data_IF_548670305937
#
_entry.id   IF_548670305937
#
_cell.length_a   1.000
_cell.length_b   1.000
_cell.length_c   1.000
_cell.angle_alpha   90.00
_cell.angle_beta   90.00
_cell.angle_gamma   90.00
#
_symmetry.space_group_name_H-M   'P 1'
#
loop_
_entity.id
_entity.type
_entity.pdbx_description
1 polymer ?
#
# COMPACT_ATOMS: atom_id res chain seq x y z
N UNK A 1 -22.65 -3.51 36.66
CA UNK A 1 -22.16 -4.38 36.75
C UNK A 1 -20.80 -4.31 35.40
N UNK A 2 -19.14 -4.16 35.44
CA UNK A 2 -18.88 -4.08 33.97
C UNK A 2 -18.58 -5.47 33.87
N UNK A 3 -19.30 -5.70 32.34
CA UNK A 3 -19.11 -7.19 32.11
C UNK A 3 -18.63 -7.36 31.15
N UNK A 4 -17.71 -8.79 30.72
CA UNK A 4 -16.73 -8.79 29.41
C UNK A 4 -14.99 -8.56 30.11
N UNK A 5 -14.59 -8.81 28.96
CA UNK A 5 -12.89 -8.83 29.15
C UNK A 5 -12.77 -6.94 28.76
N UNK A 6 -11.24 -6.69 29.22
CA UNK A 6 -10.91 -5.18 28.73
C UNK A 6 -10.76 -5.30 27.26
N UNK A 7 -10.76 -5.96 26.70
CA UNK A 7 -10.87 -6.16 24.92
C UNK A 7 -12.15 -6.05 24.26
N UNK A 8 -13.60 -6.47 25.07
CA UNK A 8 -14.59 -6.73 24.71
C UNK A 8 -15.11 -5.06 24.95
N UNK A 9 -14.32 -4.41 26.40
CA UNK A 9 -14.77 -3.05 26.43
C UNK A 9 -14.37 -2.23 25.41
N UNK A 10 -13.28 -2.86 25.35
CA UNK A 10 -12.32 -0.95 24.31
C UNK A 10 -12.99 -1.91 23.10
N UNK A 11 -13.22 -2.49 22.76
CA UNK A 11 -14.16 -2.96 20.90
C UNK A 11 -15.17 -2.23 21.29
N UNK A 12 -16.42 -2.61 22.24
CA UNK A 12 -17.30 -1.62 21.95
C UNK A 12 -17.42 -0.17 22.00
N UNK A 13 -16.38 0.57 22.83
CA UNK A 13 -16.09 1.73 23.28
C UNK A 13 -15.22 2.08 21.56
N UNK A 14 -14.50 1.50 21.09
CA UNK A 14 -14.38 1.63 19.78
C UNK A 14 -15.26 1.73 18.56
N UNK A 15 -16.56 0.75 18.76
CA UNK A 15 -17.52 1.06 17.76
C UNK A 15 -18.83 1.93 18.14
N UNK A 16 -18.58 2.61 19.14
CA UNK A 16 -19.39 3.48 19.68
C UNK A 16 -18.69 4.59 19.67
N UNK A 17 -17.80 5.02 19.66
CA UNK A 17 -16.77 6.71 19.46
C UNK A 17 -16.29 6.41 18.07
N UNK A 18 -16.06 5.38 17.71
CA UNK A 18 -14.97 5.23 16.53
C UNK A 18 -13.55 5.73 16.22
N UNK A 19 -13.56 6.33 15.67
CA UNK A 19 -11.56 7.06 15.37
C UNK A 19 -11.52 8.11 16.17
N UNK A 20 -12.34 8.83 17.18
CA UNK A 20 -12.32 9.11 17.92
C UNK A 20 -11.39 8.90 19.28
N UNK A 21 -12.10 7.51 19.44
CA UNK A 21 -11.86 6.59 20.35
C UNK A 21 -10.59 6.11 20.27
N UNK A 22 -10.26 5.43 18.69
CA UNK A 22 -9.46 5.12 18.47
C UNK A 22 -8.10 6.10 18.71
N UNK A 23 -8.02 7.23 18.42
CA UNK A 23 -6.93 7.96 18.53
C UNK A 23 -6.67 8.31 19.99
N UNK A 24 -7.78 8.35 20.73
CA UNK A 24 -7.23 8.64 22.03
C UNK A 24 -6.81 7.48 22.87
N UNK A 25 -6.92 6.25 22.62
CA UNK A 25 -6.25 5.18 22.88
C UNK A 25 -5.39 4.82 22.77
N UNK A 26 -4.84 5.11 21.30
CA UNK A 26 -3.41 5.27 20.38
C UNK A 26 -2.37 5.90 21.04
N UNK A 27 -3.36 7.01 21.65
CA UNK A 27 -2.09 8.21 22.11
C UNK A 27 -2.24 8.08 23.36
N UNK A 28 -3.03 7.64 24.36
CA UNK A 28 -2.84 6.91 25.92
C UNK A 28 -1.57 6.10 25.45
N UNK A 29 -1.58 4.84 24.82
CA UNK A 29 -0.48 3.79 24.88
C UNK A 29 0.31 4.59 24.62
N UNK A 30 0.64 5.55 23.43
CA UNK A 30 2.18 6.25 23.24
C UNK A 30 2.53 6.84 24.35
N UNK A 31 1.62 7.37 24.84
CA UNK A 31 1.81 8.49 26.33
C UNK A 31 2.52 7.51 27.05
N UNK A 32 1.97 6.47 27.36
CA UNK A 32 2.86 5.49 28.09
C UNK A 32 3.99 4.96 28.16
N UNK A 33 4.52 4.50 27.06
CA UNK A 33 5.13 4.30 25.76
C UNK A 33 6.86 5.43 26.57
N UNK A 34 6.61 6.21 26.46
CA UNK A 34 7.69 7.46 27.19
C UNK A 34 7.02 8.04 28.14
N UNK A 35 6.59 7.73 28.74
CA UNK A 35 6.41 7.41 30.52
C UNK A 35 7.24 7.02 31.28
N UNK A 36 8.48 8.18 31.84
CA UNK A 36 9.26 7.29 32.56
C UNK A 36 8.99 7.37 33.98
N UNK A 37 7.89 8.17 34.57
CA UNK A 37 7.42 7.96 36.38
C UNK A 37 5.96 6.87 36.09
N UNK A 38 6.66 5.49 36.13
CA UNK A 38 5.54 4.22 35.88
C UNK A 38 5.15 4.00 37.22
N UNK A 39 5.34 4.78 38.35
CA UNK A 39 4.75 5.05 40.00
C UNK A 39 3.48 5.20 40.14
N UNK A 40 3.58 6.34 39.27
CA UNK A 40 2.16 7.60 39.73
C UNK A 40 1.21 6.67 38.54
N UNK A 41 1.55 5.86 37.58
CA UNK A 41 0.45 5.28 36.33
C UNK A 41 1.01 5.38 35.10
N UNK A 42 0.20 4.69 33.90
CA UNK A 42 0.72 4.48 32.58
C UNK A 42 1.13 6.15 32.06
N UNK A 43 -0.16 6.90 31.92
CA UNK A 43 -0.26 8.05 31.80
C UNK A 43 -0.88 9.16 32.16
N UNK A 44 0.06 10.61 32.33
CA UNK A 44 -0.51 11.73 32.29
C UNK A 44 -1.29 12.37 31.63
N UNK A 45 -2.17 13.72 31.90
CA UNK A 45 -2.95 13.97 30.85
C UNK A 45 -1.94 14.99 30.31
N UNK A 46 -1.47 15.65 31.17
CA UNK A 46 -0.34 16.45 30.40
C UNK A 46 0.44 15.57 28.88
N UNK A 47 0.97 14.42 29.42
CA UNK A 47 1.49 13.74 28.21
C UNK A 47 0.70 13.50 26.77
N UNK A 48 -0.66 12.96 27.09
CA UNK A 48 -1.28 12.85 26.29
C UNK A 48 -1.62 13.80 25.39
N UNK A 49 -1.89 15.40 26.45
CA UNK A 49 -1.96 16.75 25.11
C UNK A 49 -0.85 17.01 24.13
N UNK A 50 0.17 16.46 24.90
CA UNK A 50 1.79 16.78 24.32
C UNK A 50 1.49 15.84 23.05
N UNK A 51 1.44 14.60 23.76
CA UNK A 51 0.96 13.61 22.12
C UNK A 51 0.35 13.71 21.35
N UNK A 52 -0.92 14.43 21.65
CA UNK A 52 -2.17 14.68 20.59
C UNK A 52 -1.65 16.14 19.76
N UNK A 53 -1.67 17.23 20.63
CA UNK A 53 -0.36 17.91 19.74
C UNK A 53 0.29 17.95 18.86
N UNK A 54 1.42 16.73 18.86
CA UNK A 54 2.69 16.45 18.30
C UNK A 54 2.23 15.87 17.07
N UNK A 55 0.75 15.55 17.19
CA UNK A 55 0.30 14.53 15.83
C UNK A 55 -0.86 15.93 15.16
N UNK A 56 -0.86 17.14 15.40
CA UNK A 56 -1.95 18.29 15.11
C UNK A 56 -2.83 17.83 15.29
N UNK A 57 -3.55 17.40 16.50
CA UNK A 57 -5.02 16.83 16.79
C UNK A 57 -5.61 18.07 17.42
N UNK A 58 -6.35 18.30 17.42
CA UNK A 58 -6.86 19.31 18.36
C UNK A 58 -8.05 19.17 19.04
N UNK A 59 -8.28 17.76 19.66
CA UNK A 59 -9.51 16.82 20.21
C UNK A 59 -9.13 17.19 21.56
N UNK A 60 -10.18 17.06 22.81
CA UNK A 60 -10.28 17.17 23.64
C UNK A 60 -10.34 16.04 24.56
N UNK A 61 -9.45 15.53 25.02
CA UNK A 61 -10.02 13.89 25.67
C UNK A 61 -10.57 13.79 26.82
N UNK A 62 -11.07 14.70 27.50
CA UNK A 62 -11.73 14.95 28.76
C UNK A 62 -12.45 13.89 28.77
N UNK A 63 -14.03 14.39 27.91
CA UNK A 63 -15.38 13.39 27.73
C UNK A 63 -14.69 12.22 27.59
N UNK A 64 -13.70 11.36 26.80
CA UNK A 64 -13.53 10.58 26.28
C UNK A 64 -12.99 9.43 27.24
N UNK A 65 -11.77 10.17 28.10
CA UNK A 65 -11.30 9.82 29.44
C UNK A 65 -12.10 9.47 30.21
N UNK A 66 -12.78 9.92 30.81
CA UNK A 66 -14.26 9.83 31.81
C UNK A 66 -15.04 8.65 31.39
N UNK A 67 -15.44 8.46 29.89
CA UNK A 67 -16.30 7.13 29.58
C UNK A 67 -15.50 6.02 29.61
N UNK A 68 -13.94 6.51 29.21
CA UNK A 68 -13.40 5.26 29.16
C UNK A 68 -12.90 4.58 30.68
N UNK A 69 -13.42 5.52 31.46
CA UNK A 69 -12.87 5.05 33.05
C UNK A 69 -14.47 4.91 33.58
N UNK A 70 -14.86 5.58 33.88
CA UNK A 70 -16.51 5.42 34.43
C UNK A 70 -17.49 4.55 33.60
N UNK A 71 -17.69 4.38 32.19
CA UNK A 71 -18.33 3.57 31.74
C UNK A 71 -17.94 2.29 31.45
N UNK A 72 -16.46 2.55 30.45
CA UNK A 72 -15.89 1.11 30.44
C UNK A 72 -14.85 0.40 31.21
N UNK A 73 -14.48 0.98 32.11
CA UNK A 73 -13.37 0.51 33.29
C UNK A 73 -12.22 0.48 32.42
N UNK A 74 -11.86 0.80 30.97
CA UNK A 74 -10.67 0.56 30.05
C UNK A 74 -9.10 0.83 31.26
N UNK A 75 -9.56 1.97 31.51
CA UNK A 75 -8.51 2.79 32.03
C UNK A 75 -8.99 3.37 33.81
N UNK A 76 -8.19 3.39 35.03
CA UNK A 76 -8.60 3.77 36.13
C UNK A 76 -7.35 5.10 36.62
N UNK A 77 -8.03 5.57 37.13
CA UNK A 77 -7.42 6.69 38.03
C UNK A 77 -6.29 6.11 39.17
N UNK A 78 -5.39 6.70 38.89
CA UNK A 78 -4.05 6.36 39.80
C UNK A 78 -3.99 7.32 40.42
N UNK A 79 -3.66 8.52 40.29
CA UNK A 79 -3.36 9.82 41.12
C UNK A 79 -3.78 11.09 40.90
N UNK A 80 -4.45 11.91 41.80
CA UNK A 80 -5.31 13.05 41.10
C UNK A 80 -5.16 14.10 42.04
N UNK A 81 -4.28 14.94 41.61
CA UNK A 81 -4.40 16.52 42.55
C UNK A 81 -4.94 17.65 41.86
N UNK A 82 -4.96 18.82 42.29
CA UNK A 82 -5.04 19.77 41.49
C UNK A 82 -4.78 20.30 40.25
N UNK A 83 -3.31 19.64 40.36
CA UNK A 83 -2.76 20.07 39.07
C UNK A 83 -2.76 18.59 38.02
N UNK A 84 -2.69 17.34 38.76
CA UNK A 84 -2.09 16.50 37.77
C UNK A 84 -3.25 15.67 38.28
N UNK A 85 -3.12 14.17 36.83
CA UNK A 85 -4.58 13.39 36.93
C UNK A 85 -3.53 12.67 35.71
N UNK A 86 -2.98 11.04 36.84
CA UNK A 86 -2.73 10.04 36.06
C UNK A 86 -4.07 9.11 36.47
N UNK A 87 -3.57 8.27 35.15
CA UNK A 87 -3.99 7.05 34.69
C UNK A 87 -3.24 5.68 34.30
N UNK A 88 -4.15 4.43 34.82
CA UNK A 88 -3.23 3.66 34.48
C UNK A 88 -4.48 2.40 33.13
N UNK A 89 -3.79 1.86 32.54
CA UNK A 89 -4.73 0.60 31.84
C UNK A 89 -4.77 -0.50 33.23
N UNK A 90 -6.38 -0.96 33.07
CA UNK A 90 -7.10 -1.93 33.89
C UNK A 90 -6.11 -3.52 32.98
N UNK A 91 -6.19 -3.59 31.72
CA UNK A 91 -5.12 -4.61 31.46
C UNK A 91 -4.92 -3.82 30.04
N UNK A 92 -2.88 -3.40 29.59
CA UNK A 92 -2.94 -2.62 28.32
C UNK A 92 -2.71 -3.45 27.39
N UNK A 93 -2.34 -4.66 27.57
CA UNK A 93 -2.22 -6.16 26.43
C UNK A 93 -3.77 -6.29 25.63
N UNK A 94 -4.33 -6.17 26.79
CA UNK A 94 -6.08 -6.56 25.76
C UNK A 94 -6.65 -4.87 24.94
N UNK A 95 -6.00 -3.65 25.42
CA UNK A 95 -6.16 -2.47 24.91
C UNK A 95 -5.47 -2.66 23.40
N UNK A 96 -4.18 -2.99 23.49
CA UNK A 96 -3.31 -3.13 22.45
C UNK A 96 -4.26 -4.28 21.47
N UNK A 97 -4.71 -5.24 21.89
CA UNK A 97 -5.37 -6.17 20.71
C UNK A 97 -6.55 -5.94 20.37
N UNK A 98 -7.37 -5.13 21.16
CA UNK A 98 -8.78 -4.50 20.52
C UNK A 98 -8.13 -3.23 19.48
N UNK A 99 -7.67 -2.51 19.76
CA UNK A 99 -7.33 -1.68 18.96
C UNK A 99 -6.50 -2.18 17.88
N UNK A 100 -5.97 -3.35 17.87
CA UNK A 100 -5.23 -4.27 16.58
C UNK A 100 -6.42 -4.99 15.82
N UNK A 101 -7.51 -5.56 16.78
CA UNK A 101 -8.67 -5.90 16.38
C UNK A 101 -9.65 -5.46 15.60
N UNK A 102 -9.68 -4.22 15.82
CA UNK A 102 -10.47 -3.13 15.35
C UNK A 102 -9.63 -2.22 14.40
N UNK A 103 -8.39 -2.22 14.42
CA UNK A 103 -7.73 -1.28 13.25
C UNK A 103 -8.08 -2.25 11.88
N UNK A 104 -8.71 -3.81 12.02
CA UNK A 104 -9.53 -3.79 11.13
C UNK A 104 -11.01 -3.75 11.65
N UNK A 105 -11.42 -2.41 10.89
CA UNK A 105 -12.54 -2.92 9.81
C UNK A 105 -11.78 -3.81 8.54
N UNK A 106 -12.67 -5.11 9.08
CA UNK A 106 -12.08 -6.58 8.33
C UNK A 106 -11.80 -5.92 6.67
N UNK A 107 -10.44 -5.83 6.21
CA UNK A 107 -10.30 -5.24 4.98
C UNK A 107 -10.74 -6.86 4.74
N UNK A 108 -11.69 -6.51 3.35
CA UNK A 108 -12.33 -7.80 3.17
C UNK A 108 -10.59 -9.07 2.93
N UNK A 109 -11.01 -9.90 3.00
CA UNK A 109 -9.71 -10.44 2.69
C UNK A 109 -9.11 -10.80 1.39
N UNK A 110 -9.85 -10.75 0.49
CA UNK A 110 -9.95 -10.27 -0.99
C UNK A 110 -9.03 -9.18 -1.11
N UNK A 111 -9.70 -7.74 -0.57
CA UNK A 111 -8.75 -6.92 -1.13
C UNK A 111 -7.42 -6.95 -0.35
N UNK A 112 -6.81 -7.51 0.92
CA UNK A 112 -5.88 -7.76 1.66
C UNK A 112 -4.59 -8.74 0.75
N UNK A 113 -5.78 -9.60 -0.19
CA UNK A 113 -4.67 -10.56 -1.13
C UNK A 113 -4.53 -10.07 -2.90
N UNK A 114 -5.70 -8.91 -2.95
CA UNK A 114 -4.96 -8.25 -4.01
C UNK A 114 -3.59 -7.40 -3.34
N UNK A 115 -3.26 -6.86 -2.75
CA UNK A 115 -2.44 -5.91 -2.19
C UNK A 115 -1.06 -7.14 -2.16
N UNK A 116 -1.21 -8.26 -1.38
CA UNK A 116 -0.62 -9.18 -1.47
C UNK A 116 0.47 -9.89 -2.42
N UNK A 117 -0.47 -9.89 -3.25
CA UNK A 117 -0.41 -10.16 -4.99
C UNK A 117 0.35 -9.04 -5.91
N UNK A 118 -0.29 -8.05 -6.15
CA UNK A 118 0.01 -6.14 -6.51
C UNK A 118 1.86 -6.23 -5.97
N UNK A 119 1.49 -6.38 -4.69
CA UNK A 119 3.49 -6.17 -3.92
C UNK A 119 4.29 -7.30 -4.21
N UNK A 120 3.99 -8.68 -4.22
CA UNK A 120 4.26 -9.49 -4.58
C UNK A 120 5.19 -9.77 -6.53
N UNK A 121 4.70 -9.02 -7.24
CA UNK A 121 4.78 -8.83 -8.20
C UNK A 121 6.12 -7.78 -8.79
N UNK A 122 6.25 -7.29 -8.02
CA UNK A 122 7.30 -5.86 -8.16
C UNK A 122 6.82 -5.18 -9.12
N UNK A 123 5.98 -4.14 -9.38
CA UNK A 123 5.11 -3.43 -10.18
C UNK A 123 6.14 -1.97 -10.31
N UNK A 124 7.34 -1.86 -9.42
CA UNK A 124 7.90 -0.84 -9.64
C UNK A 124 9.31 -1.26 -10.18
N UNK A 125 9.42 -2.41 -9.96
CA UNK A 125 10.67 -2.82 -10.83
C UNK A 125 10.42 -3.32 -12.76
N UNK A 126 9.36 -3.59 -12.57
CA UNK A 126 8.59 -3.80 -14.06
C UNK A 126 8.55 -2.60 -14.72
N UNK A 127 7.94 -1.21 -14.03
CA UNK A 127 8.36 -0.21 -14.52
C UNK A 127 9.28 0.16 -14.70
N UNK A 128 10.07 0.64 -14.20
CA UNK A 128 11.44 0.94 -14.59
C UNK A 128 11.79 0.00 -15.69
N UNK A 129 11.67 -0.97 -15.81
CA UNK A 129 12.41 -2.21 -16.88
C UNK A 129 11.74 -1.81 -18.35
N UNK A 130 10.51 -1.30 -18.33
CA UNK A 130 9.70 -1.47 -19.43
C UNK A 130 9.97 0.24 -19.61
N UNK A 131 9.90 1.10 -18.96
CA UNK A 131 10.67 2.11 -18.98
C UNK A 131 12.01 2.63 -19.63
N UNK A 132 12.94 1.88 -19.03
CA UNK A 132 14.36 1.84 -19.32
C UNK A 132 14.39 1.12 -21.04
N UNK A 133 13.91 0.46 -21.52
CA UNK A 133 13.63 -0.54 -22.79
C UNK A 133 13.09 0.53 -23.72
N UNK A 134 11.70 1.65 -23.51
CA UNK A 134 11.53 2.44 -24.27
C UNK A 134 12.99 3.62 -24.03
N UNK A 135 13.39 4.13 -23.96
CA UNK A 135 14.59 4.83 -24.03
C UNK A 135 15.84 4.54 -24.44
N UNK A 136 15.76 3.33 -25.16
CA UNK A 136 17.09 2.74 -26.01
C UNK A 136 16.79 3.47 -27.07
N UNK A 137 17.36 3.49 -28.03
CA UNK A 137 17.59 3.90 -29.72
C UNK A 137 17.02 2.84 -30.36
N UNK A 138 17.70 1.27 -30.20
CA UNK A 138 17.48 0.12 -30.46
C UNK A 138 17.14 -0.60 -29.45
N UNK A 139 16.53 -2.01 -30.02
CA UNK A 139 16.14 -2.82 -28.71
C UNK A 139 16.86 -4.34 -29.62
N UNK A 140 17.63 -4.80 -28.62
CA UNK A 140 19.03 -5.76 -28.88
C UNK A 140 17.79 -7.30 -28.23
N UNK A 141 18.43 -8.47 -29.24
CA UNK A 141 17.78 -9.57 -29.40
C UNK A 141 17.73 -10.13 -27.44
N UNK A 142 18.74 -9.59 -26.73
CA UNK A 142 18.44 -9.85 -25.31
C UNK A 142 17.05 -8.79 -24.82
N UNK A 143 17.00 -7.60 -24.99
CA UNK A 143 15.68 -6.88 -24.73
C UNK A 143 14.56 -7.56 -25.28
N UNK A 144 14.74 -7.95 -26.84
CA UNK A 144 13.22 -8.65 -27.35
C UNK A 144 13.17 -10.10 -26.41
N UNK A 145 14.30 -10.50 -26.05
CA UNK A 145 13.98 -12.05 -24.83
C UNK A 145 13.40 -11.64 -23.74
N UNK A 146 13.65 -10.43 -22.87
CA UNK A 146 13.25 -10.02 -21.72
C UNK A 146 11.55 -9.82 -22.26
N UNK A 147 11.24 -8.67 -22.87
CA UNK A 147 9.64 -8.60 -23.14
C UNK A 147 9.05 -9.86 -23.53
N UNK A 148 9.55 -11.01 -24.41
CA UNK A 148 8.86 -12.07 -24.12
C UNK A 148 8.79 -13.07 -22.90
N UNK A 149 9.43 -12.98 -22.29
CA UNK A 149 9.46 -13.39 -20.98
C UNK A 149 7.81 -12.63 -19.72
N UNK A 150 8.43 -11.49 -20.12
CA UNK A 150 7.75 -10.61 -19.03
C UNK A 150 5.72 -10.79 -19.69
N UNK A 151 5.41 -11.15 -21.53
CA UNK A 151 4.77 -11.10 -21.80
C UNK A 151 3.79 -12.66 -21.59
N UNK A 152 4.84 -13.33 -21.25
CA UNK A 152 4.00 -14.59 -21.38
C UNK A 152 3.97 -15.23 -19.83
N UNK A 153 5.03 -14.52 -18.98
CA UNK A 153 5.36 -15.21 -17.50
C UNK A 153 4.56 -13.87 -16.77
N UNK A 154 4.41 -12.79 -16.58
CA UNK A 154 4.31 -11.77 -15.44
C UNK A 154 2.79 -11.37 -16.25
N UNK A 155 2.54 -10.49 -17.66
CA UNK A 155 1.59 -10.06 -17.58
C UNK A 155 0.29 -10.69 -17.81
N UNK A 156 0.28 -12.25 -17.91
CA UNK A 156 -0.79 -12.69 -17.08
C UNK A 156 -1.25 -12.58 -16.00
N UNK A 157 -0.34 -13.14 -15.02
CA UNK A 157 -0.51 -12.62 -13.48
C UNK A 157 -1.18 -10.94 -13.15
N UNK A 158 -0.47 -10.16 -13.75
CA UNK A 158 -0.52 -8.64 -13.73
C UNK A 158 -2.12 -8.64 -14.20
N UNK A 159 -2.25 -9.12 -15.23
CA UNK A 159 -3.95 -8.85 -16.15
C UNK A 159 -4.92 -9.55 -15.09
N UNK A 160 -4.73 -10.45 -14.45
CA UNK A 160 -5.55 -11.43 -13.14
C UNK A 160 -5.27 -10.62 -12.15
N UNK A 161 -4.83 -9.66 -11.55
CA UNK A 161 -4.28 -8.44 -10.43
C UNK A 161 -5.24 -7.43 -10.42
N UNK A 162 -5.18 -7.19 -11.85
CA UNK A 162 -5.84 -5.96 -12.58
C UNK A 162 -7.45 -6.30 -12.91
N UNK A 163 -8.53 -7.12 -12.97
CA UNK A 163 -9.77 -7.80 -13.22
C UNK A 163 -9.81 -7.33 -11.54
N UNK A 164 -9.26 -8.23 -10.87
CA UNK A 164 -9.89 -8.52 -9.13
C UNK A 164 -9.55 -6.80 -8.80
N UNK A 165 -8.49 -6.30 -9.08
CA UNK A 165 -8.22 -4.88 -8.12
C UNK A 165 -9.16 -4.05 -8.53
N UNK A 166 -9.76 -4.13 -10.12
CA UNK A 166 -10.77 -3.05 -10.57
C UNK A 166 -11.83 -3.22 -9.64
N UNK A 167 -12.02 -4.03 -9.16
CA UNK A 167 -13.41 -4.70 -8.96
C UNK A 167 -13.71 -4.19 -6.92
N UNK A 168 -12.74 -3.24 -6.84
CA UNK A 168 -12.95 -2.34 -5.27
C UNK A 168 -12.38 -0.98 -5.26
N UNK A 169 -13.13 -0.13 -4.69
CA UNK A 169 -12.44 0.91 -4.67
C UNK A 169 -11.22 1.56 -3.81
N UNK A 170 -10.52 -0.13 -3.01
CA UNK A 170 -9.71 0.34 -1.92
C UNK A 170 -8.59 -0.06 -2.65
N UNK A 171 -8.47 -0.93 -4.02
CA UNK A 171 -7.32 -1.43 -4.70
C UNK A 171 -7.54 -0.48 -6.30
N UNK A 172 -8.05 0.38 -6.34
CA UNK A 172 -8.32 1.11 -7.53
C UNK A 172 -6.65 1.80 -8.26
N UNK A 173 -6.08 2.37 -7.19
CA UNK A 173 -4.74 3.21 -7.42
C UNK A 173 -3.48 1.50 -7.88
N UNK A 174 -4.06 0.51 -7.42
CA UNK A 174 -2.78 -0.85 -7.86
C UNK A 174 -3.54 -1.05 -9.40
N UNK A 175 -4.50 -0.83 -9.48
CA UNK A 175 -5.37 -1.32 -11.01
C UNK A 175 -4.88 -0.02 -12.00
N UNK A 176 -4.88 0.90 -11.56
CA UNK A 176 -3.94 2.30 -12.55
C UNK A 176 -2.66 2.13 -12.68
N UNK A 177 -1.61 1.40 -11.96
CA UNK A 177 0.04 0.96 -12.10
C UNK A 177 -0.50 0.22 -12.94
N UNK A 178 -1.21 -1.11 -12.57
CA UNK A 178 -1.20 -2.24 -13.38
C UNK A 178 -1.48 -1.63 -14.90
N UNK A 179 -2.62 -0.82 -15.08
CA UNK A 179 -2.62 -0.50 -16.26
C UNK A 179 -1.81 0.40 -17.15
N UNK A 180 -1.31 0.97 -16.15
CA UNK A 180 0.08 1.93 -16.57
C UNK A 180 1.45 1.53 -17.54
N UNK A 181 1.41 0.10 -16.94
CA UNK A 181 2.70 -0.89 -17.05
C UNK A 181 2.53 -2.20 -18.07
N UNK A 182 1.05 -2.15 -18.28
CA UNK A 182 0.84 -2.84 -19.30
C UNK A 182 0.51 -1.52 -20.72
N UNK A 183 0.37 -0.69 -20.59
CA UNK A 183 1.07 0.14 -21.50
C UNK A 183 1.88 0.77 -21.98
N UNK A 184 2.90 0.89 -20.72
CA UNK A 184 4.22 0.82 -21.56
C UNK A 184 4.65 -0.50 -22.01
N UNK A 185 3.99 -1.73 -21.75
CA UNK A 185 4.78 -3.23 -22.61
C UNK A 185 4.12 -2.25 -24.03
N UNK A 186 3.17 -2.34 -23.84
CA UNK A 186 2.16 -2.04 -25.78
C UNK A 186 3.17 -1.28 -26.27
N UNK A 187 3.77 0.08 -25.79
CA UNK A 187 4.63 0.93 -26.32
C UNK A 187 6.08 0.28 -27.22
N UNK A 188 6.70 -0.89 -25.86
CA UNK A 188 7.53 -1.57 -26.36
C UNK A 188 7.93 -2.76 -27.38
N UNK A 189 6.61 -3.30 -27.62
CA UNK A 189 6.36 -4.09 -28.53
C UNK A 189 5.79 -2.99 -29.87
N UNK A 190 5.26 -2.44 -29.80
CA UNK A 190 5.24 -1.88 -30.62
C UNK A 190 6.38 -1.40 -31.35
N UNK A 191 7.40 -0.47 -30.72
CA UNK A 191 8.80 -0.23 -30.81
C UNK A 191 9.77 -1.60 -31.61
N UNK A 192 9.36 -2.84 -31.46
CA UNK A 192 10.22 -3.81 -31.92
C UNK A 192 9.56 -4.06 -33.02
N UNK A 193 8.01 -3.93 -33.47
CA UNK A 193 7.74 -4.37 -34.75
C UNK A 193 8.39 -3.10 -35.72
N UNK A 194 7.92 -1.81 -35.13
CA UNK A 194 8.86 -0.90 -36.46
C UNK A 194 9.93 -0.92 -36.65
N UNK A 195 10.99 -1.14 -36.07
CA UNK A 195 12.36 -1.50 -36.01
C UNK A 195 12.74 -2.91 -36.95
N UNK A 196 11.54 -3.71 -36.90
CA UNK A 196 11.57 -4.73 -37.31
C UNK A 196 11.38 -4.44 -39.26
N UNK A 197 10.34 -3.70 -39.06
CA UNK A 197 9.82 -3.38 -40.13
C UNK A 197 11.16 -2.09 -40.90
N UNK A 198 11.34 -1.50 -40.58
CA UNK A 198 12.93 -1.20 -40.95
C UNK A 198 13.81 -1.77 -41.56
N UNK A 199 14.13 -2.78 -41.00
CA UNK A 199 15.25 -3.48 -40.77
C UNK A 199 14.73 -4.27 -42.43
N UNK A 200 13.57 -5.12 -42.55
CA UNK A 200 13.13 -5.29 -43.55
C UNK A 200 13.09 -4.55 -45.15
N UNK A 201 12.30 -3.36 -44.96
CA UNK A 201 12.79 -2.76 -46.21
C UNK A 201 14.39 -1.90 -46.76
N UNK A 202 15.36 -2.17 -45.16
CA UNK A 202 16.68 -1.91 -45.79
C UNK A 202 17.02 -3.17 -46.58
N UNK A 203 17.10 -4.36 -45.99
CA UNK A 203 17.27 -5.46 -46.48
C UNK A 203 16.64 -6.00 -47.97
N UNK A 204 15.52 -5.27 -48.50
CA UNK A 204 14.99 -5.50 -49.57
C UNK A 204 15.41 -4.59 -50.75
N UNK A 205 15.92 -3.50 -50.43
CA UNK A 205 16.18 -2.40 -50.90
C UNK A 205 17.71 -2.60 -51.26
N UNK A 206 18.34 -3.11 -50.40
CA UNK A 206 20.00 -3.84 -50.84
C UNK A 206 19.45 -5.31 -51.84
N UNK A 207 19.21 -6.11 -51.82
CA UNK A 207 18.72 -7.17 -52.99
C UNK A 207 18.32 -6.85 -54.02
N UNK A 208 17.52 -5.19 -53.89
CA UNK A 208 17.12 -4.75 -55.21
C UNK A 208 17.96 -3.86 -56.24
N UNK A 209 19.13 -3.82 -55.32
CA UNK A 209 20.55 -2.79 -55.84
C UNK A 209 21.46 -3.85 -56.19
N UNK A 210 21.19 -5.49 -55.80
CA UNK A 210 21.97 -6.42 -56.23
C UNK A 210 21.66 -7.50 -57.62
N UNK A 211 21.00 -6.95 -58.30
CA UNK A 211 19.79 -7.43 -59.03
C UNK A 211 21.02 -8.22 -60.23
N UNK A 212 21.54 -8.65 -60.31
CA UNK A 212 22.64 -9.03 -62.20
C UNK A 212 22.00 -8.27 -62.81
N UNK A 213 22.49 -7.11 -63.51
CA UNK A 213 22.19 -7.14 -65.14
C UNK A 213 22.81 -8.19 -65.83
N UNK A 214 22.02 -9.27 -66.24
CA UNK A 214 22.85 -10.42 -67.27
C UNK A 214 20.52 -10.21 -68.07
N UNK A 215 20.29 -10.29 -69.21
CA UNK A 215 21.38 -10.28 -70.49
C UNK A 215 20.38 -9.04 -71.25
N UNK A 216 20.82 -8.14 -72.09
CA UNK A 216 20.11 -8.67 -73.74
C UNK A 216 20.83 -8.04 -74.22
N UNK A 217 22.39 -8.83 -74.27
CA UNK A 217 23.51 -8.52 -75.76
C UNK A 217 22.95 -10.26 -76.10
N UNK A 218 22.99 -10.12 -77.65
CA UNK A 218 22.38 -10.85 -78.87
C UNK A 218 21.48 -11.83 -78.83
N UNK A 219 20.60 -11.10 -79.97
CA UNK A 219 20.67 -12.47 -81.16
C UNK A 219 20.52 -11.41 -82.81
N UNK A 220 21.12 -11.14 -83.53
CA UNK A 220 21.62 -10.88 -84.71
C UNK A 220 20.23 -10.40 -85.67
#
# INVERSE_FOLDING_TARGET
MIVGSVKDRTTEALLKYGEKARIILSACLEASEINENKELGDFSYKQLIEVLRGKNIDYDPKSLLRMLEEDYGIIQTTYRTSGQHWWKFVNKEQVVEALRGNSEIEEDPKISAIKIQAESLGLKEIEKKLLFLLRKPTLSDIDKRILRRFAFEDLPLLLKVYDEASSYEETIDIAEKIKKIIELAKRVSQKINANEQEVKKSVEMDEELYKPVYQHEEQS
#
